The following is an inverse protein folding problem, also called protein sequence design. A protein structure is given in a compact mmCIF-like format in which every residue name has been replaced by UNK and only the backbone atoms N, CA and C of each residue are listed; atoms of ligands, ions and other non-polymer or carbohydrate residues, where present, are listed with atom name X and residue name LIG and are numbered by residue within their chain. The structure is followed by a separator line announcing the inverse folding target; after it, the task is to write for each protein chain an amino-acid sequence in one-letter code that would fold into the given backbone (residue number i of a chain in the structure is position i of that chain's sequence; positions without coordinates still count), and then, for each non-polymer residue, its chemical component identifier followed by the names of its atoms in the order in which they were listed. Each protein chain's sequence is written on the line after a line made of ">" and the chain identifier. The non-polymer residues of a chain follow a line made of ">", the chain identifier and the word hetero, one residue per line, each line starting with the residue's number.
data_IF_159531519849
#
_entry.id   IF_159531519849
#
_cell.length_a   1.000
_cell.length_b   1.000
_cell.length_c   1.000
_cell.angle_alpha   90.00
_cell.angle_beta   90.00
_cell.angle_gamma   90.00
#
_symmetry.space_group_name_H-M   'P 1'
#
loop_
_entity.id
_entity.type
_entity.pdbx_description
1 polymer ?
#
# COMPACT_ATOMS: atom_id res chain seq x y z
N UNK A 1 -49.73 -11.40 -74.60
CA UNK A 1 -49.32 -10.35 -73.47
C UNK A 1 -48.97 -11.16 -72.21
N UNK A 2 -47.66 -10.99 -71.59
CA UNK A 2 -46.77 -11.56 -70.64
C UNK A 2 -45.80 -10.35 -69.75
N UNK A 3 -46.50 -9.60 -69.23
CA UNK A 3 -45.72 -8.42 -68.61
C UNK A 3 -44.80 -9.22 -66.88
N UNK A 4 -43.29 -8.51 -67.34
CA UNK A 4 -42.32 -9.30 -66.17
C UNK A 4 -42.25 -8.23 -65.32
N UNK A 5 -42.47 -8.53 -64.41
CA UNK A 5 -42.51 -7.52 -62.85
C UNK A 5 -41.36 -7.75 -62.75
N UNK A 6 -40.09 -6.43 -63.01
CA UNK A 6 -38.96 -6.14 -62.15
C UNK A 6 -38.83 -6.02 -60.73
N UNK A 7 -38.79 -6.95 -59.97
CA UNK A 7 -38.28 -6.65 -58.49
C UNK A 7 -36.55 -5.63 -58.20
N UNK A 8 -36.58 -4.25 -58.20
CA UNK A 8 -35.48 -3.95 -57.46
C UNK A 8 -35.15 -4.67 -56.19
N UNK A 9 -33.89 -5.23 -55.93
CA UNK A 9 -33.41 -5.40 -54.63
C UNK A 9 -32.78 -4.16 -54.19
N UNK A 10 -33.35 -3.44 -53.58
CA UNK A 10 -31.98 -2.01 -53.04
C UNK A 10 -31.38 -3.12 -52.16
N UNK A 11 -29.92 -3.09 -52.09
CA UNK A 11 -29.40 -3.39 -50.77
C UNK A 11 -28.77 -2.42 -50.09
N UNK A 12 -29.55 -2.29 -48.64
CA UNK A 12 -28.79 -1.31 -47.81
C UNK A 12 -27.25 -1.68 -47.34
N UNK A 13 -26.15 -0.99 -47.49
CA UNK A 13 -24.66 -1.09 -47.42
C UNK A 13 -24.82 -0.45 -46.20
N UNK A 14 -24.96 -1.02 -44.86
CA UNK A 14 -24.61 -0.76 -43.31
C UNK A 14 -23.12 -0.20 -43.13
N UNK A 15 -22.08 0.85 -43.50
CA UNK A 15 -21.08 0.99 -43.61
C UNK A 15 -20.63 0.98 -41.67
N UNK A 16 -20.11 -0.43 -41.61
CA UNK A 16 -19.46 -0.45 -40.26
C UNK A 16 -18.26 0.66 -40.12
N UNK A 17 -18.61 1.83 -39.25
CA UNK A 17 -17.49 2.52 -39.30
C UNK A 17 -16.13 1.85 -38.28
N UNK A 18 -15.22 2.20 -38.30
CA UNK A 18 -14.26 0.98 -37.32
C UNK A 18 -13.86 2.19 -36.18
N UNK A 19 -14.74 1.94 -35.11
CA UNK A 19 -14.33 2.66 -33.83
C UNK A 19 -13.17 2.84 -33.53
N UNK A 20 -12.92 4.03 -33.73
CA UNK A 20 -11.55 4.86 -33.36
C UNK A 20 -11.28 4.45 -32.10
N UNK A 21 -10.14 3.56 -31.61
CA UNK A 21 -9.72 2.88 -30.47
C UNK A 21 -8.94 4.14 -29.84
N UNK A 22 -9.81 4.87 -28.38
CA UNK A 22 -9.17 6.33 -27.75
C UNK A 22 -7.68 5.15 -27.63
N UNK A 23 -6.71 6.32 -27.89
CA UNK A 23 -5.19 5.32 -27.69
C UNK A 23 -5.14 5.40 -26.34
N UNK A 24 -4.85 4.50 -25.36
CA UNK A 24 -4.31 4.12 -24.12
C UNK A 24 -3.76 5.39 -23.31
N UNK A 25 -4.46 6.14 -22.17
CA UNK A 25 -3.79 7.02 -21.85
C UNK A 25 -2.39 7.02 -20.91
N UNK A 26 -1.80 7.44 -20.72
CA UNK A 26 -0.33 7.57 -20.51
C UNK A 26 -0.45 6.33 -19.48
N UNK A 27 0.92 5.58 -18.96
CA UNK A 27 0.78 4.76 -17.97
C UNK A 27 1.74 5.58 -16.75
N UNK A 28 1.21 5.79 -15.13
CA UNK A 28 1.78 6.07 -14.06
C UNK A 28 2.67 4.75 -13.31
N UNK A 29 3.41 4.44 -13.40
CA UNK A 29 4.14 3.49 -12.56
C UNK A 29 4.36 3.99 -11.06
N UNK A 30 3.69 3.46 -9.92
CA UNK A 30 3.74 3.80 -8.44
C UNK A 30 4.25 2.69 -7.55
N UNK A 31 5.47 3.09 -7.17
CA UNK A 31 6.04 2.09 -5.86
C UNK A 31 5.41 2.56 -4.51
N UNK A 32 4.50 1.42 -3.95
CA UNK A 32 4.23 2.01 -2.83
C UNK A 32 4.37 1.14 -1.66
N UNK A 33 4.76 1.35 -0.45
CA UNK A 33 4.76 0.87 0.85
C UNK A 33 3.64 -0.01 1.13
N UNK A 34 3.52 -1.48 1.39
CA UNK A 34 2.44 -2.53 1.66
C UNK A 34 1.49 -2.30 2.34
N UNK A 35 1.67 -1.70 3.40
CA UNK A 35 -0.01 -1.06 4.31
C UNK A 35 -0.62 0.00 3.35
N UNK A 36 -0.28 0.36 2.17
CA UNK A 36 -1.39 1.21 1.24
C UNK A 36 -1.80 -0.10 0.48
N UNK A 37 -1.86 -1.08 0.40
CA UNK A 37 -2.58 -1.69 -0.67
C UNK A 37 -4.36 -1.81 -0.57
N UNK A 38 -5.01 -1.92 0.74
CA UNK A 38 -6.09 -1.82 0.80
C UNK A 38 -6.82 -0.02 -0.07
N UNK A 39 -6.22 0.44 0.80
CA UNK A 39 -6.02 1.95 0.61
C UNK A 39 -5.88 2.19 -1.12
N UNK A 40 -5.30 1.91 -1.77
CA UNK A 40 -5.15 2.40 -3.19
C UNK A 40 -5.79 1.33 -3.95
N UNK A 41 -5.92 0.14 -3.90
CA UNK A 41 -7.01 -0.30 -4.53
C UNK A 41 -8.47 0.01 -4.85
N UNK A 42 -8.66 0.90 -4.07
CA UNK A 42 -9.59 1.74 -4.00
C UNK A 42 -9.52 3.24 -4.44
N UNK A 43 -8.17 3.66 -4.22
CA UNK A 43 -8.18 4.96 -4.85
C UNK A 43 -7.65 5.58 -6.31
N UNK A 44 -6.82 4.04 -6.30
CA UNK A 44 -6.26 4.28 -8.11
C UNK A 44 -7.27 4.19 -9.20
N UNK A 45 -8.43 3.52 -9.00
CA UNK A 45 -9.35 3.30 -9.62
C UNK A 45 -10.22 4.45 -10.27
N UNK A 46 -10.03 5.76 -8.84
CA UNK A 46 -11.10 7.14 -8.88
C UNK A 46 -9.70 8.40 -9.36
N UNK A 47 -8.89 7.85 -9.16
CA UNK A 47 -7.72 8.81 -10.18
C UNK A 47 -7.49 8.65 -11.22
N UNK A 48 -7.80 7.23 -12.06
CA UNK A 48 -7.59 7.09 -13.07
C UNK A 48 -8.58 7.36 -14.06
N UNK A 49 -9.73 7.62 -13.27
CA UNK A 49 -10.84 7.88 -14.18
C UNK A 49 -10.82 9.79 -14.31
N UNK A 50 -10.34 9.98 -13.16
CA UNK A 50 -10.29 11.60 -13.37
C UNK A 50 -8.98 12.20 -14.19
N UNK A 51 -8.22 11.54 -13.80
CA UNK A 51 -6.64 11.77 -14.65
C UNK A 51 -6.25 11.12 -16.20
N UNK A 52 -7.53 10.19 -16.74
CA UNK A 52 -7.46 9.67 -17.66
C UNK A 52 -6.15 8.73 -18.44
N UNK A 53 -5.59 8.35 -17.32
CA UNK A 53 -4.50 7.57 -17.15
C UNK A 53 -4.56 6.23 -16.51
N UNK A 54 -3.58 5.28 -16.74
CA UNK A 54 -3.78 4.60 -15.80
C UNK A 54 -2.19 4.16 -14.96
N UNK A 55 -2.43 3.46 -13.87
CA UNK A 55 -1.60 3.34 -12.58
C UNK A 55 -1.12 1.99 -12.86
N UNK A 56 0.35 1.41 -13.01
CA UNK A 56 0.99 0.24 -12.53
C UNK A 56 1.25 0.54 -10.86
N UNK A 57 1.07 -0.06 -9.62
CA UNK A 57 1.30 -0.26 -8.61
C UNK A 57 2.05 -1.23 -8.53
N UNK A 58 3.15 -1.10 -7.78
CA UNK A 58 3.90 -1.87 -7.03
C UNK A 58 3.87 -1.98 -5.77
N UNK A 59 3.66 -3.05 -4.89
CA UNK A 59 3.81 -2.62 -3.35
C UNK A 59 4.94 -3.66 -3.28
N UNK A 60 5.42 -3.09 -1.69
CA UNK A 60 6.47 -3.85 -1.23
C UNK A 60 7.10 -3.46 0.01
N UNK A 61 7.67 -3.89 0.76
CA UNK A 61 8.74 -2.86 1.51
C UNK A 61 9.45 -1.65 1.34
N UNK A 62 9.23 -0.75 1.78
CA UNK A 62 9.48 0.16 1.98
C UNK A 62 11.71 0.52 1.78
N UNK A 63 12.25 -0.01 2.45
CA UNK A 63 13.93 -0.37 2.32
C UNK A 63 13.72 -1.17 0.81
N UNK A 64 13.17 -2.53 0.74
CA UNK A 64 13.76 -3.01 -0.81
C UNK A 64 12.78 -2.02 -1.86
N UNK A 65 11.97 -1.37 -1.95
CA UNK A 65 11.64 -0.42 -3.32
C UNK A 65 12.19 0.63 -3.08
N UNK A 66 12.66 1.06 -2.14
CA UNK A 66 13.99 2.45 -2.26
C UNK A 66 15.01 2.21 -3.00
N UNK A 67 15.68 1.02 -2.79
CA UNK A 67 17.31 0.33 -2.84
C UNK A 67 16.40 -0.13 -4.87
N UNK A 68 15.46 -0.51 -4.98
CA UNK A 68 15.20 -0.90 -6.51
C UNK A 68 15.44 0.59 -7.12
N UNK A 69 15.02 1.35 -6.75
CA UNK A 69 14.53 2.63 -6.95
C UNK A 69 16.09 3.67 -7.15
N UNK A 70 16.72 3.44 -6.57
CA UNK A 70 18.55 3.71 -6.66
C UNK A 70 19.46 3.41 -7.17
N UNK A 71 18.90 1.63 -7.72
CA UNK A 71 19.14 1.06 -8.78
C UNK A 71 18.41 1.26 -10.20
N UNK A 72 17.82 2.40 -10.76
CA UNK A 72 16.91 2.48 -11.69
C UNK A 72 16.05 2.01 -11.77
N UNK A 73 15.34 1.63 -11.16
CA UNK A 73 13.98 0.83 -11.68
C UNK A 73 12.78 2.44 -12.29
N UNK A 74 11.89 1.58 -13.06
CA UNK A 74 11.31 2.18 -13.40
C UNK A 74 10.39 2.91 -12.92
N UNK A 75 10.16 3.69 -11.94
CA UNK A 75 8.83 4.04 -11.22
C UNK A 75 9.01 5.55 -11.23
N UNK A 76 8.05 6.13 -10.97
CA UNK A 76 7.76 7.64 -11.26
C UNK A 76 7.30 8.14 -10.56
N UNK A 77 6.46 7.54 -8.94
CA UNK A 77 6.35 7.75 -7.69
C UNK A 77 6.54 7.16 -6.62
N UNK A 78 7.32 7.12 -5.43
CA UNK A 78 7.66 6.47 -4.54
C UNK A 78 6.77 6.84 -3.25
N UNK A 79 6.24 5.97 -2.32
CA UNK A 79 5.27 6.41 -1.49
C UNK A 79 6.24 5.37 -0.25
N UNK A 80 6.26 6.06 1.00
CA UNK A 80 6.83 5.36 1.55
C UNK A 80 5.97 5.43 2.67
N UNK A 81 6.54 4.13 3.94
CA UNK A 81 5.69 3.70 5.23
C UNK A 81 6.96 5.20 6.45
N UNK A 82 7.89 5.23 5.81
CA UNK A 82 8.76 6.27 6.49
C UNK A 82 9.46 7.47 6.08
N UNK A 83 9.04 8.34 6.36
CA UNK A 83 9.89 9.62 5.81
C UNK A 83 11.67 9.79 5.43
N UNK A 84 11.83 9.33 6.31
CA UNK A 84 13.61 8.94 5.83
C UNK A 84 14.09 8.59 4.84
N UNK A 85 13.51 7.82 4.73
CA UNK A 85 13.85 6.64 2.97
C UNK A 85 13.77 8.21 2.04
N UNK A 86 12.25 8.69 1.96
CA UNK A 86 12.26 9.78 0.84
C UNK A 86 13.51 10.90 1.38
N UNK A 87 13.61 11.03 2.47
CA UNK A 87 14.47 12.83 2.41
C UNK A 87 16.16 12.34 2.11
N UNK A 88 16.09 10.84 2.62
CA UNK A 88 17.66 10.30 2.05
C UNK A 88 17.64 9.73 0.76
N UNK A 89 16.48 9.70 -0.21
CA UNK A 89 16.65 9.86 -1.59
C UNK A 89 16.64 11.05 -2.29
N UNK A 90 16.01 11.85 -1.92
CA UNK A 90 16.43 13.17 -2.28
C UNK A 90 17.87 13.72 -1.93
N UNK A 91 18.19 13.62 -0.84
CA UNK A 91 19.83 13.87 -0.46
C UNK A 91 20.80 13.32 -2.10
N UNK A 92 19.85 12.15 -2.08
CA UNK A 92 20.99 11.47 -3.67
C UNK A 92 20.65 11.79 -4.54
N UNK A 93 19.75 13.00 -4.64
CA UNK A 93 19.26 13.58 -5.64
C UNK A 93 18.14 12.52 -6.77
N UNK A 94 18.03 11.41 -6.32
CA UNK A 94 17.51 10.26 -6.88
C UNK A 94 15.63 10.86 -7.25
N UNK A 95 15.18 11.82 -6.12
CA UNK A 95 14.07 12.13 -6.06
C UNK A 95 13.96 13.73 -6.23
N UNK A 96 12.71 14.24 -6.65
CA UNK A 96 12.75 15.58 -6.55
C UNK A 96 11.97 16.44 -5.71
N UNK A 97 12.62 16.78 -4.68
CA UNK A 97 12.46 17.52 -3.58
C UNK A 97 11.44 17.99 -3.79
N UNK A 98 11.07 19.07 -4.78
CA UNK A 98 9.82 19.71 -4.75
C UNK A 98 8.49 19.25 -5.02
N UNK A 99 8.71 17.93 -5.17
CA UNK A 99 7.04 17.02 -5.29
C UNK A 99 7.11 16.20 -3.57
N UNK A 100 8.32 16.37 -2.34
CA UNK A 100 7.80 15.66 -1.47
C UNK A 100 6.63 16.33 -0.76
N UNK A 101 5.96 15.29 -0.03
CA UNK A 101 4.67 15.51 0.55
C UNK A 101 4.69 14.47 1.74
N UNK A 102 3.99 14.61 2.75
CA UNK A 102 3.60 14.07 3.64
C UNK A 102 2.15 13.60 3.78
N UNK A 103 2.01 12.38 3.74
CA UNK A 103 0.27 11.83 3.05
C UNK A 103 -0.30 11.18 4.02
N UNK A 104 0.48 10.51 5.03
CA UNK A 104 -0.62 9.97 6.17
C UNK A 104 0.75 9.65 7.39
N UNK A 105 -0.08 9.19 8.83
CA UNK A 105 0.76 8.34 9.49
C UNK A 105 0.07 6.88 9.91
N UNK A 106 1.30 5.83 9.64
CA UNK A 106 0.41 4.42 10.21
C UNK A 106 0.60 4.29 11.23
N UNK A 107 -0.40 3.60 11.69
CA UNK A 107 -0.38 2.84 13.32
C UNK A 107 -0.45 1.17 13.32
N UNK A 108 0.23 0.37 14.31
CA UNK A 108 0.46 -0.55 14.70
C UNK A 108 -0.35 -1.49 15.42
N UNK A 109 -1.28 -2.74 14.84
CA UNK A 109 -2.20 -3.20 15.63
C UNK A 109 -1.38 -4.60 15.97
N UNK A 110 -1.68 -5.47 17.19
CA UNK A 110 -1.69 -6.32 17.21
C UNK A 110 -2.52 -7.60 16.83
N UNK A 111 -2.49 -8.20 15.93
CA UNK A 111 -3.54 -8.95 14.74
C UNK A 111 -3.20 -10.59 15.41
N UNK A 112 -4.78 -11.01 15.38
CA UNK A 112 -5.20 -13.01 15.99
C UNK A 112 -5.49 -13.46 15.28
N UNK A 113 -5.42 -14.40 14.81
CA UNK A 113 -6.06 -15.17 13.55
C UNK A 113 -7.51 -15.58 14.26
N UNK A 114 -8.54 -15.30 13.94
CA UNK A 114 -9.75 -15.81 14.66
C UNK A 114 -10.07 -17.13 15.08
N UNK A 115 -9.76 -18.57 14.22
CA UNK A 115 -10.01 -19.74 14.50
C UNK A 115 -8.46 -20.05 15.48
N UNK A 116 -7.75 -19.31 16.32
CA UNK A 116 -7.36 -20.07 16.53
C UNK A 116 -7.11 -19.45 18.61
N UNK A 117 -8.54 -19.01 18.81
CA UNK A 117 -8.19 -18.80 20.14
C UNK A 117 -9.15 -17.10 20.52
N UNK A 118 -9.07 -16.95 21.82
CA UNK A 118 -9.84 -15.43 22.09
C UNK A 118 -8.86 -14.51 21.63
N UNK A 119 -9.72 -13.31 21.53
CA UNK A 119 -8.36 -12.15 20.88
C UNK A 119 -7.81 -11.42 21.86
N UNK A 120 -6.45 -11.69 21.64
CA UNK A 120 -5.12 -10.91 22.57
C UNK A 120 -5.73 -9.21 22.52
N UNK A 121 -5.21 -8.93 23.46
CA UNK A 121 -5.69 -7.95 24.13
C UNK A 121 -4.56 -6.59 24.23
N UNK A 122 -3.26 -7.14 24.44
CA UNK A 122 -2.24 -6.73 24.58
C UNK A 122 -0.83 -7.39 24.03
N UNK A 123 0.61 -6.88 23.81
CA UNK A 123 1.92 -7.73 23.57
C UNK A 123 1.94 -8.55 24.45
N UNK A 124 2.15 -8.41 26.07
CA UNK A 124 1.93 -9.66 26.62
C UNK A 124 1.36 -11.21 27.06
N UNK A 125 0.29 -11.45 26.36
CA UNK A 125 -0.62 -11.61 25.78
C UNK A 125 0.13 -12.82 24.67
N UNK A 126 1.26 -12.28 24.05
CA UNK A 126 2.22 -13.15 23.20
C UNK A 126 2.69 -14.01 23.68
N UNK A 127 3.02 -13.93 24.90
CA UNK A 127 3.80 -15.03 26.21
C UNK A 127 3.31 -16.33 26.21
N UNK A 128 1.64 -16.57 25.61
CA UNK A 128 1.05 -17.40 26.31
C UNK A 128 1.57 -18.40 24.86
N UNK A 129 1.52 -19.60 25.98
CA UNK A 129 2.61 -20.87 25.71
C UNK A 129 1.66 -21.00 23.64
N UNK A 130 0.32 -20.99 24.06
CA UNK A 130 -0.36 -21.47 22.62
C UNK A 130 -0.03 -20.73 21.33
N UNK A 131 0.60 -19.26 21.53
CA UNK A 131 1.25 -18.51 20.66
C UNK A 131 2.69 -19.23 20.23
N UNK A 132 2.80 -20.45 19.20
CA UNK A 132 3.76 -20.72 19.12
C UNK A 132 4.64 -19.61 18.12
N UNK A 133 4.19 -18.99 16.83
CA UNK A 133 4.96 -17.78 15.85
C UNK A 133 4.09 -16.86 16.04
N UNK A 134 4.98 -15.87 15.77
CA UNK A 134 4.75 -14.18 15.97
C UNK A 134 5.23 -13.79 14.75
N UNK A 135 4.07 -13.26 14.26
CA UNK A 135 4.56 -12.55 12.32
C UNK A 135 5.01 -11.07 12.66
N UNK A 136 6.34 -10.73 12.27
CA UNK A 136 6.32 -9.18 12.08
C UNK A 136 6.67 -9.47 10.95
N UNK A 137 6.99 -7.65 10.04
CA UNK A 137 7.41 -7.65 8.78
C UNK A 137 9.22 -7.79 9.09
N UNK A 138 9.77 -7.65 8.44
CA UNK A 138 11.47 -7.96 8.48
C UNK A 138 12.06 -6.70 8.90
N UNK A 139 12.53 -6.12 10.26
CA UNK A 139 13.24 -4.68 10.47
C UNK A 139 13.94 -4.36 10.08
N UNK A 140 15.18 -5.20 8.96
CA UNK A 140 16.24 -4.87 8.07
C UNK A 140 15.51 -3.71 6.67
N UNK A 141 14.47 -3.47 6.71
CA UNK A 141 13.93 -3.03 5.63
C UNK A 141 12.32 -2.36 5.37
N UNK A 142 11.88 -3.21 6.36
CA UNK A 142 10.40 -2.68 6.72
C UNK A 142 10.36 -1.98 7.67
N UNK A 143 9.68 -0.55 7.53
CA UNK A 143 9.51 0.50 8.45
C UNK A 143 8.58 -0.40 9.57
N UNK A 144 7.76 -0.86 9.18
CA UNK A 144 6.92 -1.29 10.17
C UNK A 144 7.11 -2.59 11.21
N UNK A 145 8.57 -3.48 10.71
CA UNK A 145 9.05 -4.26 11.04
C UNK A 145 9.76 -3.57 12.58
N UNK A 146 10.32 -2.23 12.03
CA UNK A 146 11.06 -1.70 12.88
C UNK A 146 10.33 -0.97 14.23
N UNK A 147 9.15 -0.48 14.02
CA UNK A 147 8.25 -0.61 14.97
C UNK A 147 7.55 -1.46 15.64
N UNK A 148 7.20 -2.85 14.72
CA UNK A 148 7.07 -3.82 15.86
C UNK A 148 8.22 -3.99 16.64
N UNK A 149 9.42 -4.47 16.75
CA UNK A 149 10.64 -4.35 17.24
C UNK A 149 10.77 -3.67 18.69
N UNK A 150 10.48 -2.30 18.08
CA UNK A 150 10.68 -1.51 18.88
C UNK A 150 9.77 -1.10 20.50
N UNK A 151 8.24 -1.71 20.02
CA UNK A 151 7.08 -2.38 20.30
C UNK A 151 7.57 -3.22 21.60
N UNK A 152 7.70 -4.53 20.77
CA UNK A 152 8.34 -5.81 21.84
C UNK A 152 9.30 -5.25 22.72
N UNK A 153 10.35 -4.44 22.43
CA UNK A 153 11.79 -4.26 23.40
C UNK A 153 11.08 -2.95 24.39
N UNK A 154 10.03 -2.51 23.97
CA UNK A 154 9.44 -1.25 25.10
C UNK A 154 8.35 -1.88 26.03
N UNK A 155 7.98 -2.98 25.42
CA UNK A 155 7.23 -4.17 26.22
C UNK A 155 7.98 -5.09 26.94
N UNK A 156 9.23 -5.22 27.00
CA UNK A 156 10.23 -5.79 27.43
C UNK A 156 10.39 -7.38 27.34
N UNK A 157 9.48 -7.79 25.97
CA UNK A 157 9.15 -9.43 26.12
C UNK A 157 10.23 -9.75 23.86
N UNK A 158 10.69 -8.83 24.10
CA UNK A 158 11.48 -8.96 22.49
C UNK A 158 12.16 -10.45 22.97
N UNK A 159 13.24 -10.43 23.75
CA UNK A 159 14.01 -11.42 23.48
C UNK A 159 12.93 -12.82 24.06
N UNK A 160 11.81 -13.21 24.85
CA UNK A 160 11.43 -13.97 24.90
C UNK A 160 10.90 -14.38 23.64
N UNK A 161 10.49 -13.43 22.44
CA UNK A 161 9.70 -14.21 21.68
C UNK A 161 10.55 -14.34 20.16
N UNK A 162 11.75 -14.22 20.74
CA UNK A 162 12.85 -14.57 19.81
C UNK A 162 12.38 -15.57 18.34
N UNK A 163 12.78 -16.61 19.48
CA UNK A 163 12.36 -18.24 18.65
C UNK A 163 11.44 -18.15 18.33
N UNK A 164 10.21 -17.21 18.62
CA UNK A 164 8.57 -17.49 17.87
C UNK A 164 8.82 -16.66 16.63
N UNK A 165 9.90 -15.68 16.68
CA UNK A 165 9.43 -14.37 15.27
C UNK A 165 9.47 -15.56 13.78
N UNK A 166 8.41 -14.95 13.25
CA UNK A 166 8.64 -14.89 11.86
C UNK A 166 8.91 -13.83 10.51
N UNK A 167 8.95 -13.53 10.12
CA UNK A 167 9.61 -12.56 9.25
C UNK A 167 8.74 -12.79 7.81
N UNK A 168 7.86 -11.61 7.67
CA UNK A 168 7.07 -11.38 7.06
C UNK A 168 8.44 -10.29 5.77
N UNK A 169 8.52 -10.56 4.40
CA UNK A 169 8.89 -9.65 3.55
C UNK A 169 8.55 -8.03 3.40
N UNK A 170 7.26 -8.26 3.33
CA UNK A 170 6.89 -6.74 3.95
C UNK A 170 5.54 -6.97 4.79
N UNK A 171 4.83 -5.87 5.20
CA UNK A 171 3.80 -6.05 6.30
C UNK A 171 2.48 -6.41 5.38
N UNK A 172 2.63 -6.66 4.18
CA UNK A 172 1.60 -6.99 3.70
C UNK A 172 1.56 -8.90 3.40
N UNK A 173 3.23 -9.89 3.34
CA UNK A 173 3.11 -10.89 3.79
C UNK A 173 3.12 -11.64 5.52
N UNK A 174 3.62 -10.45 6.30
CA UNK A 174 3.20 -10.17 7.68
C UNK A 174 1.78 -10.68 8.02
N UNK A 175 0.46 -9.85 7.17
CA UNK A 175 -0.43 -10.33 7.58
C UNK A 175 -1.02 -11.40 7.19
N UNK A 176 -0.23 -11.78 6.14
CA UNK A 176 -0.82 -12.84 5.17
C UNK A 176 -0.59 -14.40 5.77
N UNK A 177 0.35 -14.51 6.98
CA UNK A 177 0.85 -15.19 7.73
C UNK A 177 0.04 -15.44 8.88
N UNK A 178 -0.80 -14.79 9.48
CA UNK A 178 -1.69 -14.57 10.28
C UNK A 178 -3.16 -15.25 9.44
N UNK A 179 -3.34 -14.53 8.43
CA UNK A 179 -4.65 -15.17 7.96
C UNK A 179 -4.57 -16.27 7.57
N UNK A 180 -3.50 -17.07 7.32
CA UNK A 180 -3.70 -18.75 6.63
C UNK A 180 -3.63 -19.09 8.25
N UNK A 181 -3.06 -18.94 9.01
CA UNK A 181 -2.46 -19.26 10.45
C UNK A 181 -1.45 -20.27 10.26
N UNK A 182 -0.48 -19.66 9.61
CA UNK A 182 0.92 -20.08 9.73
C UNK A 182 1.63 -19.18 10.94
N UNK A 183 0.91 -18.18 11.32
CA UNK A 183 1.42 -17.38 12.51
C UNK A 183 0.02 -17.43 13.22
N UNK A 184 -0.15 -18.03 14.98
CA UNK A 184 -1.35 -17.56 15.50
C UNK A 184 -1.09 -15.93 15.88
N UNK A 185 -0.55 -15.16 15.99
CA UNK A 185 -0.29 -13.59 15.91
C UNK A 185 0.56 -13.16 14.90
N UNK A 186 0.46 -11.56 14.82
CA UNK A 186 1.55 -10.38 14.30
C UNK A 186 0.82 -9.23 14.59
N UNK A 187 2.34 -8.57 14.38
CA UNK A 187 1.93 -7.49 14.78
C UNK A 187 1.90 -6.56 12.88
N UNK A 188 1.00 -5.99 12.69
CA UNK A 188 0.43 -5.94 11.55
C UNK A 188 0.11 -3.57 11.49
N UNK A 189 0.35 -3.43 9.90
CA UNK A 189 -0.57 -2.10 9.73
C UNK A 189 -1.97 -1.90 10.06
N UNK A 190 -2.46 -1.14 11.07
CA UNK A 190 -3.63 -1.28 11.12
C UNK A 190 -4.78 -1.12 9.61
N UNK A 191 -4.05 -0.07 8.70
CA UNK A 191 -4.79 -0.10 7.42
C UNK A 191 -4.52 -1.39 6.53
N UNK A 192 -4.00 -2.48 6.92
CA UNK A 192 -4.61 -3.62 6.49
C UNK A 192 -5.10 -4.93 7.35
N UNK A 193 -5.30 -4.48 8.71
CA UNK A 193 -5.63 -5.57 9.74
C UNK A 193 -7.25 -5.63 9.65
N UNK A 194 -7.97 -4.93 9.02
CA UNK A 194 -9.57 -5.33 9.14
C UNK A 194 -10.04 -6.32 7.77
N UNK A 195 -9.83 -7.65 7.95
CA UNK A 195 -10.15 -8.82 7.21
C UNK A 195 -10.79 -9.77 8.26
N UNK A 196 -11.60 -10.49 6.99
CA UNK A 196 -12.49 -11.57 7.83
C UNK A 196 -11.85 -12.30 8.84
N UNK A 197 -10.79 -12.97 8.86
CA UNK A 197 -9.97 -14.07 8.87
C UNK A 197 -9.08 -13.86 10.61
N UNK A 198 -9.12 -12.34 10.83
CA UNK A 198 -8.29 -11.39 11.57
C UNK A 198 -8.91 -11.05 12.78
N UNK A 199 -8.81 -10.78 14.16
CA UNK A 199 -8.96 -9.97 14.94
C UNK A 199 -8.05 -9.15 15.29
N UNK A 200 -8.42 -7.78 15.31
CA UNK A 200 -7.01 -7.07 16.08
C UNK A 200 -7.15 -5.59 17.65
N UNK A 201 -6.13 -5.46 17.55
CA UNK A 201 -6.05 -4.38 18.65
C UNK A 201 -5.14 -3.50 18.33
N UNK A 202 -5.28 -2.39 18.31
CA UNK A 202 -4.30 -0.76 18.51
C UNK A 202 -2.82 -0.79 19.59
N UNK A 203 -2.00 -1.03 18.85
CA UNK A 203 -0.98 -0.93 19.77
C UNK A 203 -0.79 0.04 20.10
N UNK A 204 -0.53 1.05 21.64
CA UNK A 204 -0.33 1.90 22.53
C UNK A 204 1.03 2.60 21.55
N UNK A 205 0.62 3.80 21.10
CA UNK A 205 1.83 4.63 20.07
C UNK A 205 2.84 5.25 20.71
N UNK A 206 2.79 5.16 22.04
CA UNK A 206 4.04 5.38 22.90
C UNK A 206 4.77 4.19 23.26
N UNK A 207 4.46 3.16 22.44
CA UNK A 207 5.92 1.80 22.75
C UNK A 207 6.30 1.91 21.14
N UNK A 208 6.63 2.87 20.18
CA UNK A 208 7.14 2.93 19.16
C UNK A 208 7.25 4.12 18.93
N UNK A 209 8.44 4.47 18.11
CA UNK A 209 8.46 6.01 17.38
C UNK A 209 7.47 6.42 15.75
N UNK A 210 6.92 7.18 15.51
CA UNK A 210 5.91 7.57 14.58
C UNK A 210 6.24 6.88 13.13
N UNK A 211 4.94 6.30 12.38
CA UNK A 211 5.39 5.81 11.38
C UNK A 211 4.79 7.27 10.29
N UNK A 212 5.52 8.14 10.42
CA UNK A 212 5.47 9.12 9.37
C UNK A 212 5.92 8.70 8.31
N UNK A 213 4.73 9.19 7.21
CA UNK A 213 4.97 7.99 5.68
C UNK A 213 4.77 9.73 5.13
N UNK A 214 5.78 9.56 3.48
CA UNK A 214 5.91 10.68 2.61
C UNK A 214 6.23 9.48 1.15
N UNK A 215 5.67 10.53 0.24
CA UNK A 215 6.43 10.75 -0.92
C UNK A 215 6.81 11.97 -2.01
N UNK A 216 7.25 10.64 -3.04
CA UNK A 216 7.78 12.37 -3.64
C UNK A 216 8.05 11.39 -4.97
N UNK A 217 8.05 12.23 -6.30
CA UNK A 217 8.16 11.62 -7.81
C UNK A 217 9.40 11.44 -7.83
N UNK A 218 9.80 10.85 -8.35
CA UNK A 218 10.99 9.70 -9.28
C UNK A 218 11.69 10.99 -10.43
N UNK A 219 13.01 11.13 -9.97
CA UNK A 219 13.63 11.95 -11.04
C UNK A 219 13.73 11.78 -12.58
N UNK A 220 13.95 10.78 -12.94
CA UNK A 220 13.84 10.15 -14.19
C UNK A 220 12.41 9.70 -14.82
N UNK A 221 11.81 10.02 -14.08
CA UNK A 221 10.25 9.78 -14.45
C UNK A 221 9.84 10.27 -15.50
N UNK A 222 9.74 10.11 -17.07
CA UNK A 222 9.10 10.51 -18.06
C UNK A 222 7.74 11.55 -17.81
N UNK A 223 7.11 11.02 -16.52
CA UNK A 223 5.56 12.02 -16.22
C UNK A 223 5.68 13.03 -15.03
N UNK A 224 6.63 13.17 -14.72
CA UNK A 224 6.75 13.90 -13.81
C UNK A 224 5.47 14.59 -12.86
N UNK A 225 5.18 15.73 -14.06
CA UNK A 225 3.31 16.54 -13.89
C UNK A 225 2.00 15.19 -13.28
N UNK A 226 2.34 14.41 -13.58
CA UNK A 226 1.32 13.15 -13.57
C UNK A 226 1.85 12.08 -12.70
N UNK A 227 2.95 12.32 -11.59
CA UNK A 227 3.17 11.57 -10.58
C UNK A 227 2.37 12.90 -9.28
N UNK A 228 3.18 14.23 -9.47
CA UNK A 228 2.73 15.31 -8.79
C UNK A 228 0.97 15.43 -8.61
N UNK A 229 0.42 15.24 -9.78
CA UNK A 229 -1.26 15.22 -9.85
C UNK A 229 -1.47 13.75 -9.45
N UNK A 230 -0.77 12.62 -8.98
CA UNK A 230 -1.15 11.58 -8.23
C UNK A 230 -0.99 11.56 -6.36
N UNK A 231 -0.19 12.08 -6.56
CA UNK A 231 0.20 12.89 -4.89
C UNK A 231 -0.85 13.98 -4.12
N UNK A 232 -1.47 14.66 -4.97
CA UNK A 232 -1.86 15.51 -5.06
C UNK A 232 -3.33 14.85 -4.65
N UNK A 233 -3.68 14.20 -5.44
CA UNK A 233 -5.06 13.39 -5.39
C UNK A 233 -4.92 12.63 -4.08
N UNK A 234 -4.11 11.77 -3.53
CA UNK A 234 -4.13 11.21 -2.37
C UNK A 234 -3.85 12.24 -1.40
N UNK A 235 -3.30 12.94 -1.51
CA UNK A 235 -3.78 14.20 -0.02
C UNK A 235 -5.10 15.33 -0.76
N UNK A 236 -5.47 15.20 -1.46
CA UNK A 236 -7.16 15.93 -1.82
C UNK A 236 -8.00 15.43 -0.77
N UNK A 237 -9.72 16.34 -1.11
CA UNK A 237 -10.56 15.78 -0.33
C UNK A 237 -10.54 14.50 -0.03
N UNK A 238 -10.73 13.53 -1.14
CA UNK A 238 -11.42 12.13 -1.67
C UNK A 238 -10.25 10.96 -1.48
N UNK A 239 -8.79 11.43 -1.56
CA UNK A 239 -7.74 10.42 -1.07
C UNK A 239 -8.10 10.56 0.39
N UNK A 240 -7.34 11.64 1.25
CA UNK A 240 -7.79 12.05 2.58
C UNK A 240 -9.03 11.35 3.40
N UNK A 241 -10.07 11.03 2.50
CA UNK A 241 -11.28 10.10 2.90
C UNK A 241 -11.11 8.83 3.01
N UNK A 242 -10.42 7.98 1.79
CA UNK A 242 -10.01 6.72 1.95
C UNK A 242 -8.98 7.00 2.82
N UNK A 243 -7.85 7.70 2.90
CA UNK A 243 -7.17 6.90 4.03
C UNK A 243 -7.00 7.10 5.31
N UNK A 244 -8.25 7.75 6.02
CA UNK A 244 -8.87 7.75 6.96
C UNK A 244 -9.70 6.47 7.29
N UNK A 245 -10.72 6.04 6.37
CA UNK A 245 -11.06 5.29 6.65
C UNK A 245 -10.46 3.55 6.64
N UNK A 246 -9.13 3.70 5.91
CA UNK A 246 -8.43 2.63 6.62
C UNK A 246 -7.48 2.78 7.79
N UNK A 247 -7.81 3.74 8.63
CA UNK A 247 -6.92 4.19 9.21
C UNK A 247 -6.01 4.85 9.71
N UNK A 248 -5.50 5.28 8.70
CA UNK A 248 -4.24 6.53 8.94
C UNK A 248 -4.68 7.44 9.58
N UNK A 249 -3.78 8.14 10.09
CA UNK A 249 -3.97 9.69 10.51
C UNK A 249 -3.26 10.53 9.40
N UNK A 250 -3.71 11.43 9.39
CA UNK A 250 -3.46 12.47 8.24
C UNK A 250 -2.93 13.38 8.24
N UNK A 251 -1.96 14.21 7.58
CA UNK A 251 -1.08 16.00 7.85
C UNK A 251 -2.34 16.79 8.59
N UNK A 252 -1.74 17.41 9.73
CA UNK A 252 -2.21 17.87 10.24
C UNK A 252 -3.49 17.37 11.87
N UNK A 253 -2.84 16.06 11.79
CA UNK A 253 -3.45 15.05 13.12
C UNK A 253 -2.58 14.61 13.70
N UNK A 254 -1.63 14.88 13.21
CA UNK A 254 -0.13 14.55 13.95
C UNK A 254 0.53 15.30 13.88
#
# INVERSE_FOLDING_TARGET
>A
MRSAIRWAVVGLLIALAPGIARPAGPTLTVFAAADLAFAFDELVPRFERVAGAKVTLVLGSTGNLATQIEHGAPADVFFAADQAFVDRLIAQQVLIAGSRALYAQGRLALATAKRLGPKLTDLQALLDPRIRHVAIANPEHAPYGRRAEEALRAAGIWEMLESKLVYGENIRHTLQFVQSGAAEAGLVALAIANVPEVEWVLIDASLHSPLNQATAVVRWSPRPELGVRFIQFVNGPEGRAIMKRHGFLLPGEF
#
